data_IF_247885219509
#
_entry.id   IF_247885219509
#
_cell.length_a   1.000
_cell.length_b   1.000
_cell.length_c   1.000
_cell.angle_alpha   90.00
_cell.angle_beta   90.00
_cell.angle_gamma   90.00
#
_symmetry.space_group_name_H-M   'P 1'
#
loop_
_entity.id
_entity.type
_entity.pdbx_description
1 polymer ?
#
# COMPACT_ATOMS: atom_id res chain seq x y z
N UNK A 1 23.35 -77.40 -31.59
CA UNK A 1 23.07 -76.51 -32.66
C UNK A 1 23.29 -75.20 -31.93
N UNK A 2 24.24 -74.12 -32.53
CA UNK A 2 24.75 -72.80 -31.83
C UNK A 2 23.32 -71.50 -31.71
N UNK A 3 23.57 -70.69 -30.90
CA UNK A 3 23.01 -70.16 -29.83
C UNK A 3 22.46 -68.45 -30.63
N UNK A 4 21.11 -67.77 -30.61
CA UNK A 4 20.82 -66.56 -31.11
C UNK A 4 21.26 -65.50 -29.83
N UNK A 5 22.04 -64.41 -30.11
CA UNK A 5 22.12 -63.29 -29.88
C UNK A 5 20.97 -62.55 -29.72
N UNK A 6 21.41 -61.32 -28.25
CA UNK A 6 20.86 -60.25 -27.41
C UNK A 6 21.07 -59.17 -28.58
N UNK A 7 20.79 -57.77 -28.60
CA UNK A 7 19.45 -57.42 -28.45
C UNK A 7 19.60 -55.86 -29.23
N UNK A 8 18.26 -55.22 -29.02
CA UNK A 8 18.03 -53.78 -29.60
C UNK A 8 17.64 -53.01 -28.43
N UNK A 9 18.47 -51.70 -28.24
CA UNK A 9 17.94 -51.13 -27.25
C UNK A 9 17.94 -49.61 -28.36
N UNK A 10 16.90 -48.84 -27.89
CA UNK A 10 15.54 -47.51 -28.65
C UNK A 10 17.19 -46.41 -28.37
N UNK A 11 17.43 -45.40 -29.53
CA UNK A 11 18.36 -44.05 -29.67
C UNK A 11 17.34 -43.42 -28.72
N UNK A 12 18.49 -42.91 -27.97
CA UNK A 12 17.83 -41.24 -26.83
C UNK A 12 18.32 -40.22 -28.11
N UNK A 13 17.59 -39.49 -28.64
CA UNK A 13 18.03 -37.97 -29.57
C UNK A 13 18.76 -37.08 -28.49
N UNK A 14 19.66 -36.77 -28.89
CA UNK A 14 20.51 -35.30 -28.48
C UNK A 14 20.64 -34.37 -29.42
N UNK A 15 19.65 -32.97 -28.61
CA UNK A 15 19.73 -31.80 -28.97
C UNK A 15 20.76 -31.02 -28.54
N UNK A 16 21.56 -30.23 -29.13
CA UNK A 16 22.62 -29.65 -29.07
C UNK A 16 22.74 -28.28 -27.82
N UNK A 17 23.80 -28.24 -26.82
CA UNK A 17 23.57 -27.44 -26.15
C UNK A 17 24.28 -26.14 -26.78
N UNK A 18 23.76 -24.70 -26.37
CA UNK A 18 24.47 -23.23 -25.87
C UNK A 18 25.33 -22.60 -26.93
N UNK A 19 24.80 -21.39 -27.19
CA UNK A 19 25.69 -20.14 -26.94
C UNK A 19 25.25 -19.64 -25.84
N UNK A 20 25.70 -19.42 -24.68
CA UNK A 20 25.40 -18.60 -23.59
C UNK A 20 25.83 -16.99 -23.79
N UNK A 21 25.57 -15.68 -23.96
CA UNK A 21 25.66 -14.78 -23.98
C UNK A 21 26.20 -14.11 -22.24
N UNK A 22 27.47 -13.86 -22.17
CA UNK A 22 28.14 -13.64 -20.70
C UNK A 22 27.12 -11.89 -20.34
N UNK A 23 26.09 -11.89 -19.27
CA UNK A 23 26.15 -11.78 -18.43
C UNK A 23 27.01 -11.70 -17.20
N UNK A 24 27.34 -10.63 -16.72
CA UNK A 24 28.17 -10.63 -15.50
C UNK A 24 27.44 -11.14 -14.36
N UNK A 25 27.92 -12.14 -13.96
CA UNK A 25 27.23 -13.01 -12.92
C UNK A 25 27.71 -12.76 -11.65
N UNK A 26 26.67 -11.81 -11.42
CA UNK A 26 26.73 -11.46 -9.56
C UNK A 26 27.18 -12.39 -8.22
N UNK A 27 28.19 -12.81 -8.28
CA UNK A 27 28.46 -14.09 -7.22
C UNK A 27 27.27 -14.10 -6.11
N UNK A 28 26.47 -15.13 -5.77
CA UNK A 28 25.67 -15.12 -4.63
C UNK A 28 26.07 -14.18 -3.59
N UNK A 29 25.12 -13.62 -3.07
CA UNK A 29 25.63 -12.67 -1.79
C UNK A 29 25.29 -14.15 -0.50
N UNK A 30 26.72 -13.26 -0.04
CA UNK A 30 26.07 -14.74 1.54
C UNK A 30 24.68 -14.65 2.31
N UNK A 31 24.23 -15.48 2.36
CA UNK A 31 22.66 -15.31 2.34
C UNK A 31 22.51 -16.39 4.01
N UNK A 32 22.21 -15.47 5.30
CA UNK A 32 22.00 -16.19 6.49
C UNK A 32 20.43 -16.30 6.53
N UNK A 33 19.54 -17.60 7.10
CA UNK A 33 18.19 -17.39 7.18
C UNK A 33 17.77 -17.08 8.79
N UNK A 34 17.16 -17.11 9.24
CA UNK A 34 17.01 -16.49 10.80
C UNK A 34 15.42 -17.05 11.03
N UNK A 35 14.98 -17.40 11.93
CA UNK A 35 13.74 -17.86 11.98
C UNK A 35 13.63 -16.87 12.92
N UNK A 36 12.54 -15.55 13.15
CA UNK A 36 12.29 -14.87 14.17
C UNK A 36 11.17 -15.46 15.22
N UNK A 37 10.85 -15.79 16.12
CA UNK A 37 9.99 -16.17 16.64
C UNK A 37 8.72 -15.04 16.90
N UNK A 38 7.16 -15.63 16.41
CA UNK A 38 6.11 -14.58 16.43
C UNK A 38 5.61 -14.90 17.87
N UNK A 39 6.17 -14.53 19.20
CA UNK A 39 5.26 -14.81 20.19
C UNK A 39 4.22 -15.88 20.13
N UNK A 40 2.99 -16.03 19.86
CA UNK A 40 2.34 -16.84 19.88
C UNK A 40 1.50 -17.40 17.98
N UNK A 41 2.14 -16.62 17.11
CA UNK A 41 1.63 -16.95 16.23
C UNK A 41 3.06 -17.49 14.94
N UNK A 42 3.59 -18.65 15.28
CA UNK A 42 4.46 -19.05 14.80
C UNK A 42 5.91 -18.03 14.53
N UNK A 43 6.50 -18.45 14.07
CA UNK A 43 7.87 -17.99 13.07
C UNK A 43 7.96 -16.91 11.77
N UNK A 44 8.72 -16.08 11.39
CA UNK A 44 9.18 -14.99 10.62
C UNK A 44 10.07 -15.44 10.39
N UNK A 45 10.42 -16.37 8.59
CA UNK A 45 11.29 -16.21 8.16
C UNK A 45 12.27 -14.68 7.46
N UNK A 46 13.12 -14.35 8.45
CA UNK A 46 14.47 -13.31 7.17
C UNK A 46 15.67 -13.75 7.00
N UNK A 47 15.61 -13.74 5.85
CA UNK A 47 16.93 -13.42 5.20
C UNK A 47 17.78 -12.78 5.17
N UNK A 48 19.14 -12.55 5.63
CA UNK A 48 20.18 -11.30 5.29
C UNK A 48 20.93 -11.75 4.08
N UNK A 49 20.86 -10.94 3.59
CA UNK A 49 21.86 -11.01 2.70
C UNK A 49 23.22 -9.72 2.57
N UNK A 50 24.19 -10.43 3.34
CA UNK A 50 25.23 -9.53 3.98
C UNK A 50 26.03 -8.35 2.77
N UNK A 51 26.06 -7.35 3.20
CA UNK A 51 26.88 -6.41 2.75
C UNK A 51 28.58 -6.61 2.46
N UNK A 52 29.46 -6.90 1.64
CA UNK A 52 30.82 -6.58 1.30
C UNK A 52 31.59 -5.83 2.90
N UNK A 53 30.72 -4.84 3.04
CA UNK A 53 30.88 -3.57 3.71
C UNK A 53 30.83 -3.75 5.25
N UNK A 54 31.50 -3.72 6.30
CA UNK A 54 31.01 -3.96 7.86
C UNK A 54 30.13 -2.53 8.52
N UNK A 55 29.97 -1.29 7.99
CA UNK A 55 29.15 -0.51 7.97
C UNK A 55 28.33 -0.07 7.17
N UNK A 56 27.72 -0.93 6.09
CA UNK A 56 26.64 -1.42 5.16
C UNK A 56 25.57 -0.52 5.92
N UNK A 57 24.65 0.43 4.70
CA UNK A 57 23.17 0.92 5.19
C UNK A 57 22.60 -0.85 5.06
N UNK A 58 21.05 -0.42 5.40
CA UNK A 58 20.17 -1.79 5.88
C UNK A 58 19.30 -1.32 5.07
N UNK A 59 18.65 -2.36 4.46
CA UNK A 59 17.58 -2.34 3.16
C UNK A 59 16.74 -3.56 3.35
N UNK A 60 15.41 -3.44 3.77
CA UNK A 60 14.55 -4.06 3.80
C UNK A 60 14.29 -4.61 2.77
N UNK A 61 13.61 -5.88 2.01
CA UNK A 61 13.08 -6.15 0.91
C UNK A 61 11.49 -6.87 1.23
N UNK A 62 10.67 -6.25 1.11
CA UNK A 62 9.39 -7.35 1.04
C UNK A 62 8.89 -7.77 -0.69
N UNK A 63 8.61 -9.16 -0.91
CA UNK A 63 8.31 -9.94 -1.54
C UNK A 63 7.02 -9.31 -2.29
N UNK A 64 6.55 -9.31 -3.54
CA UNK A 64 5.00 -9.30 -3.90
C UNK A 64 4.07 -9.60 -2.95
N UNK A 65 4.17 -10.73 -2.27
CA UNK A 65 3.34 -11.54 -1.81
C UNK A 65 2.45 -12.75 -2.74
N UNK A 66 1.15 -13.20 -2.20
CA UNK A 66 0.59 -14.33 -3.09
C UNK A 66 0.08 -13.74 -4.47
N UNK A 67 -0.32 -12.17 -4.91
CA UNK A 67 -0.56 -12.07 -5.98
C UNK A 67 -0.11 -12.71 -7.44
N UNK A 68 1.40 -13.13 -7.06
CA UNK A 68 2.05 -13.26 -8.50
C UNK A 68 2.74 -14.92 -7.93
N UNK A 69 3.22 -15.82 -8.74
CA UNK A 69 3.66 -17.00 -8.61
C UNK A 69 4.90 -16.43 -7.69
N UNK A 70 5.64 -16.82 -6.49
CA UNK A 70 6.27 -16.69 -6.15
C UNK A 70 7.69 -17.84 -7.06
N UNK A 71 8.64 -17.34 -7.69
CA UNK A 71 10.17 -17.34 -8.10
C UNK A 71 10.92 -17.11 -7.59
N UNK A 72 12.12 -18.02 -6.81
CA UNK A 72 13.08 -17.67 -5.94
C UNK A 72 14.25 -17.23 -6.76
N UNK A 73 14.22 -17.91 -8.06
CA UNK A 73 15.07 -17.52 -8.92
C UNK A 73 15.15 -16.29 -9.57
N UNK A 74 13.64 -15.49 -10.15
CA UNK A 74 13.99 -13.79 -9.92
C UNK A 74 14.05 -13.42 -8.64
N UNK A 75 13.58 -13.69 -7.56
CA UNK A 75 13.60 -12.94 -6.13
C UNK A 75 15.16 -12.91 -5.83
N UNK A 76 16.06 -13.87 -6.12
CA UNK A 76 17.40 -14.39 -6.18
C UNK A 76 18.40 -13.38 -6.38
N UNK A 77 17.70 -12.83 -7.72
CA UNK A 77 18.43 -11.89 -8.69
C UNK A 77 18.02 -10.42 -8.47
N UNK A 78 16.94 -10.42 -7.97
CA UNK A 78 16.46 -8.73 -7.57
C UNK A 78 17.47 -8.91 -6.44
N UNK A 79 17.26 -9.90 -5.60
CA UNK A 79 18.04 -9.24 -4.07
C UNK A 79 19.34 -8.72 -4.38
N UNK A 80 20.08 -9.95 -5.47
CA UNK A 80 21.22 -9.79 -6.13
C UNK A 80 21.81 -8.30 -6.76
N UNK A 81 21.07 -8.09 -7.85
CA UNK A 81 20.66 -6.87 -8.28
C UNK A 81 20.98 -5.64 -6.88
N UNK A 82 19.71 -5.03 -6.13
CA UNK A 82 19.49 -4.67 -5.11
C UNK A 82 21.04 -4.51 -3.94
N UNK A 83 21.44 -5.56 -3.74
CA UNK A 83 22.64 -5.67 -2.63
C UNK A 83 24.07 -5.02 -3.80
N UNK A 84 24.46 -5.48 -5.17
CA UNK A 84 25.56 -5.31 -5.93
C UNK A 84 25.50 -3.53 -6.21
N UNK A 85 24.10 -3.07 -5.95
CA UNK A 85 23.99 -1.54 -6.57
C UNK A 85 23.91 -0.85 -5.36
N UNK A 86 23.19 -0.74 -4.33
CA UNK A 86 22.73 -0.14 -3.00
C UNK A 86 24.07 -0.59 -2.07
N UNK A 87 25.14 -1.66 -2.30
CA UNK A 87 26.15 -1.52 -1.02
C UNK A 87 25.74 -2.21 0.34
N UNK A 88 24.41 -1.81 0.09
CA UNK A 88 23.53 -2.09 1.44
C UNK A 88 23.73 -3.71 1.97
N UNK A 89 23.43 -4.11 3.02
CA UNK A 89 23.15 -5.43 3.85
C UNK A 89 21.07 -5.55 3.95
N UNK A 90 20.79 -6.08 2.81
CA UNK A 90 19.51 -6.47 2.29
C UNK A 90 18.65 -7.58 3.58
N UNK A 91 17.61 -7.16 4.26
CA UNK A 91 16.97 -8.21 4.71
C UNK A 91 15.51 -8.47 3.97
N UNK A 92 15.88 -9.48 3.72
CA UNK A 92 14.32 -10.55 2.81
C UNK A 92 13.29 -10.43 4.07
N UNK A 93 12.30 -9.96 4.49
CA UNK A 93 11.39 -10.48 5.17
C UNK A 93 10.19 -11.20 4.39
N UNK A 94 10.11 -12.54 5.03
CA UNK A 94 9.34 -13.33 4.26
C UNK A 94 8.00 -13.68 5.33
N UNK A 95 7.54 -12.42 4.93
CA UNK A 95 6.25 -12.33 5.22
C UNK A 95 4.81 -13.16 5.01
N UNK A 96 4.21 -13.68 6.38
CA UNK A 96 2.73 -14.94 5.86
C UNK A 96 1.68 -14.26 5.07
N UNK A 97 1.78 -14.33 4.32
CA UNK A 97 0.19 -14.08 3.41
C UNK A 97 -0.14 -15.37 2.97
N UNK A 98 -1.35 -15.87 3.10
CA UNK A 98 -2.10 -17.08 2.22
C UNK A 98 -3.68 -17.23 3.26
N UNK A 99 -4.27 -17.84 2.78
CA UNK A 99 -5.59 -18.04 3.26
C UNK A 99 -5.77 -19.05 4.94
N UNK A 100 -4.31 -19.64 5.12
CA UNK A 100 -3.98 -19.94 6.37
C UNK A 100 -3.52 -18.38 7.31
N UNK A 101 -3.04 -17.61 6.64
CA UNK A 101 -2.48 -16.37 7.87
C UNK A 101 -2.96 -15.39 6.78
N UNK A 102 -4.27 -14.97 7.26
CA UNK A 102 -5.28 -13.78 6.62
C UNK A 102 -4.33 -12.88 7.69
N UNK A 103 -5.58 -11.26 6.96
CA UNK A 103 -4.90 -10.24 7.90
C UNK A 103 -5.50 -10.41 9.13
N UNK A 104 -4.74 -9.60 10.54
CA UNK A 104 -3.80 -8.89 10.52
C UNK A 104 -2.48 -10.02 10.38
N UNK A 105 -2.59 -10.91 10.11
CA UNK A 105 -0.79 -11.61 9.97
C UNK A 105 0.54 -11.14 9.74
N UNK A 106 0.50 -10.61 7.92
CA UNK A 106 1.19 -9.75 7.55
C UNK A 106 1.66 -8.61 7.78
N UNK A 107 0.88 -7.77 8.77
CA UNK A 107 1.26 -6.80 8.69
C UNK A 107 1.67 -7.11 10.31
N UNK A 108 1.37 -7.71 10.93
CA UNK A 108 2.46 -8.04 12.04
C UNK A 108 3.95 -8.39 12.10
N UNK A 109 3.88 -9.71 10.59
CA UNK A 109 5.17 -10.13 10.52
C UNK A 109 6.45 -8.84 9.65
N UNK A 110 5.65 -8.08 9.15
CA UNK A 110 6.11 -6.92 8.69
C UNK A 110 7.10 -6.12 9.39
N UNK A 111 6.25 -5.96 10.48
CA UNK A 111 6.55 -4.94 11.67
C UNK A 111 7.35 -5.47 13.14
N UNK A 112 7.37 -7.34 13.20
CA UNK A 112 8.28 -8.07 13.87
C UNK A 112 9.49 -8.16 12.75
N UNK A 113 9.72 -7.98 11.72
CA UNK A 113 10.40 -8.47 10.87
C UNK A 113 11.20 -6.91 10.99
N UNK A 114 10.74 -5.51 11.04
CA UNK A 114 11.07 -4.26 10.78
C UNK A 114 12.08 -4.20 12.60
N UNK A 115 11.52 -4.62 13.19
CA UNK A 115 11.91 -4.59 14.75
C UNK A 115 13.51 -5.23 15.28
N UNK A 116 13.08 -6.67 14.19
CA UNK A 116 14.50 -7.36 14.52
C UNK A 116 15.34 -7.03 13.70
N UNK A 117 15.18 -6.24 12.73
CA UNK A 117 16.38 -6.07 11.91
C UNK A 117 17.02 -4.51 12.41
N UNK A 118 16.27 -3.66 13.52
CA UNK A 118 16.78 -2.58 14.21
C UNK A 118 17.27 -3.09 15.53
N UNK A 119 17.01 -4.61 16.35
CA UNK A 119 17.59 -4.98 17.44
C UNK A 119 19.05 -5.50 16.78
N UNK A 120 19.22 -6.06 15.22
CA UNK A 120 20.05 -6.87 15.13
C UNK A 120 21.18 -6.50 13.95
N UNK A 121 20.83 -5.63 13.06
CA UNK A 121 21.50 -5.28 11.74
C UNK A 121 21.78 -3.76 12.14
N UNK A 122 21.23 -3.08 13.12
CA UNK A 122 21.98 -1.25 13.55
C UNK A 122 22.59 -1.39 15.07
N UNK A 123 23.41 -2.16 15.01
CA UNK A 123 24.49 -2.69 16.13
C UNK A 123 25.97 -1.75 15.62
N UNK A 124 26.63 -1.16 16.50
CA UNK A 124 27.99 -0.85 16.56
C UNK A 124 29.19 -2.22 16.35
N UNK A 125 30.11 -1.86 16.95
CA UNK A 125 31.20 -3.42 16.82
C UNK A 125 31.27 -3.63 18.27
N UNK A 126 30.49 -2.90 19.26
CA UNK A 126 30.49 -3.98 20.70
C UNK A 126 28.97 -4.10 21.10
N UNK A 127 28.18 -4.28 19.97
CA UNK A 127 26.81 -4.57 19.66
C UNK A 127 25.42 -3.75 20.75
N UNK A 128 26.32 -2.49 20.60
CA UNK A 128 25.49 -1.42 21.43
C UNK A 128 23.80 -0.93 19.86
N UNK A 129 23.03 -0.56 20.60
CA UNK A 129 22.36 -0.03 19.08
C UNK A 129 22.43 1.65 18.94
N UNK A 130 22.91 1.24 17.48
CA UNK A 130 23.06 2.28 16.58
C UNK A 130 21.40 3.01 16.05
N UNK A 131 21.47 4.28 16.02
CA UNK A 131 20.93 4.89 15.00
C UNK A 131 21.03 5.20 13.63
N UNK A 132 21.21 3.88 13.33
CA UNK A 132 20.23 3.54 11.63
C UNK A 132 19.37 4.19 10.54
N UNK A 133 19.76 4.34 9.53
CA UNK A 133 18.75 4.89 8.28
C UNK A 133 18.45 3.67 7.90
N UNK A 134 17.34 3.13 7.78
CA UNK A 134 17.07 2.40 6.86
C UNK A 134 16.48 2.40 5.81
N UNK A 135 16.63 1.81 4.48
CA UNK A 135 15.62 1.73 3.02
C UNK A 135 14.72 0.71 3.37
N UNK A 136 13.30 0.65 2.75
CA UNK A 136 12.46 -0.12 2.82
C UNK A 136 12.12 -0.35 1.41
N UNK A 137 11.81 -1.20 0.39
CA UNK A 137 11.39 -1.97 -0.54
C UNK A 137 10.69 -3.18 -1.07
N UNK A 138 9.23 -2.71 -1.76
CA UNK A 138 8.72 -4.11 -1.51
C UNK A 138 7.84 -3.57 -2.99
N UNK A 139 7.19 -4.85 -3.50
CA UNK A 139 6.37 -4.71 -4.99
C UNK A 139 4.64 -5.19 -4.21
N UNK A 140 3.65 -4.91 -4.71
CA UNK A 140 2.07 -5.45 -4.83
C UNK A 140 2.27 -5.38 -3.51
N UNK A 141 2.02 -6.81 -3.01
CA UNK A 141 1.38 -6.57 -1.14
C UNK A 141 2.51 -6.41 -0.15
N UNK A 142 4.00 -6.79 -0.71
CA UNK A 142 5.07 -6.20 0.06
C UNK A 142 5.03 -4.67 -0.06
N UNK A 143 4.88 -3.91 -1.23
CA UNK A 143 5.03 -2.72 -1.70
C UNK A 143 3.78 -2.24 -0.49
N UNK A 144 2.50 -2.61 -0.16
CA UNK A 144 1.69 -2.22 0.91
C UNK A 144 2.24 -2.08 2.37
N UNK A 145 2.91 -3.23 2.57
CA UNK A 145 3.45 -3.13 3.70
C UNK A 145 4.77 -2.53 3.85
N UNK A 146 5.47 -2.30 2.85
CA UNK A 146 6.48 -1.44 2.59
C UNK A 146 6.08 0.22 3.12
N UNK A 147 4.99 0.40 2.32
CA UNK A 147 4.37 1.91 2.38
C UNK A 147 3.85 2.25 3.97
N UNK A 148 3.25 1.16 4.50
CA UNK A 148 3.09 0.92 5.92
C UNK A 148 4.34 1.22 6.93
N UNK A 149 5.16 0.74 7.03
CA UNK A 149 6.24 0.87 7.61
C UNK A 149 7.11 1.99 7.46
N UNK A 150 7.01 2.52 6.42
CA UNK A 150 7.51 3.61 5.60
C UNK A 150 6.78 4.91 6.42
N UNK A 151 5.48 5.21 6.45
CA UNK A 151 4.45 5.94 7.27
C UNK A 151 4.46 5.59 8.49
N UNK A 152 5.12 4.80 9.13
CA UNK A 152 4.31 4.45 10.93
C UNK A 152 6.20 4.81 11.94
N UNK A 153 7.04 3.49 10.61
CA UNK A 153 8.54 3.83 11.59
C UNK A 153 9.07 5.16 10.95
N UNK A 154 9.20 6.20 10.58
CA UNK A 154 10.01 7.56 10.07
C UNK A 154 10.03 8.40 11.51
N UNK A 155 9.94 7.87 12.87
CA UNK A 155 10.47 8.80 14.36
C UNK A 155 11.92 9.37 13.55
N UNK A 156 12.18 10.95 13.78
CA UNK A 156 13.43 11.15 14.21
C UNK A 156 13.79 11.14 15.53
N UNK A 157 15.69 11.40 15.78
CA UNK A 157 16.04 10.65 16.87
C UNK A 157 15.94 9.34 17.21
N UNK A 158 15.57 8.11 16.42
CA UNK A 158 15.68 6.83 16.93
C UNK A 158 16.29 6.06 15.14
N UNK A 159 16.22 4.96 15.19
CA UNK A 159 16.59 4.02 14.10
C UNK A 159 15.30 4.25 13.27
N UNK A 160 15.21 4.55 12.12
CA UNK A 160 14.21 4.83 11.08
C UNK A 160 13.83 4.64 9.50
N UNK A 161 12.96 4.12 8.92
CA UNK A 161 12.63 4.79 7.65
C UNK A 161 13.22 5.96 7.36
N UNK A 162 14.11 5.97 6.36
CA UNK A 162 14.66 7.48 5.29
C UNK A 162 14.20 7.40 3.89
N UNK A 163 14.30 5.97 3.21
CA UNK A 163 14.02 5.70 2.12
C UNK A 163 13.13 5.30 1.71
N UNK A 164 11.78 5.22 1.19
CA UNK A 164 10.94 4.13 0.74
C UNK A 164 10.94 3.67 -0.94
N UNK A 165 11.08 2.43 -1.82
CA UNK A 165 11.01 2.18 -3.23
C UNK A 165 9.71 1.09 -3.14
N UNK A 166 8.38 1.41 -3.81
CA UNK A 166 7.81 0.84 -3.73
C UNK A 166 7.15 0.57 -5.49
N UNK A 167 7.13 -0.94 -5.61
CA UNK A 167 6.73 -0.96 -7.36
C UNK A 167 4.79 -1.80 -7.29
N UNK A 168 4.61 -0.81 -8.08
CA UNK A 168 3.08 -1.34 -8.25
C UNK A 168 2.24 -1.29 -6.62
N UNK A 169 2.38 -0.96 -6.05
CA UNK A 169 1.80 -0.76 -4.76
C UNK A 169 0.50 -1.25 -4.24
N UNK A 170 -0.14 -2.21 -3.67
CA UNK A 170 -1.75 -2.19 -3.48
C UNK A 170 -1.96 -1.71 -2.03
N UNK A 171 -2.48 0.05 -1.91
CA UNK A 171 -2.77 0.66 -0.89
C UNK A 171 -3.92 1.26 -1.05
N UNK A 172 -4.80 0.68 -1.56
CA UNK A 172 -6.55 0.53 -1.59
C UNK A 172 -6.29 -0.87 -1.70
N UNK A 173 -7.24 -1.23 -1.17
CA UNK A 173 -8.08 -2.97 -1.10
C UNK A 173 -9.12 -2.74 -1.58
N UNK A 174 -9.97 -1.44 -1.38
CA UNK A 174 -11.42 -0.84 -1.79
C UNK A 174 -11.08 -1.05 -3.07
N UNK A 175 -11.49 -2.10 -4.19
CA UNK A 175 -11.16 -2.07 -5.66
C UNK A 175 -12.44 -1.09 -6.14
N UNK A 176 -12.36 -0.50 -7.44
CA UNK A 176 -13.46 0.26 -8.38
C UNK A 176 -14.93 -1.07 -8.29
N UNK A 177 -14.45 -2.04 -8.84
CA UNK A 177 -15.50 -2.95 -8.74
C UNK A 177 -16.03 -3.58 -7.88
N UNK A 178 -16.09 -3.22 -7.53
CA UNK A 178 -16.44 -3.15 -5.63
C UNK A 178 -17.43 -2.44 -5.49
N UNK A 179 -17.57 -1.03 -6.00
CA UNK A 179 -18.53 0.18 -6.04
C UNK A 179 -19.44 0.36 -6.88
N UNK A 180 -20.57 0.61 -6.36
CA UNK A 180 -21.57 0.75 -7.39
C UNK A 180 -21.12 2.37 -8.29
N UNK A 181 -21.76 2.16 -8.95
CA UNK A 181 -21.55 3.20 -10.25
C UNK A 181 -22.76 4.45 -9.76
N UNK A 182 -22.36 5.29 -9.10
CA UNK A 182 -23.27 6.32 -8.68
C UNK A 182 -22.76 8.06 -8.72
N UNK A 183 -23.85 8.77 -9.33
CA UNK A 183 -23.15 10.24 -9.57
C UNK A 183 -22.87 10.64 -8.09
N UNK A 184 -21.80 11.68 -8.14
CA UNK A 184 -21.12 12.70 -7.38
C UNK A 184 -22.33 13.40 -6.33
N UNK A 185 -23.43 13.53 -7.02
CA UNK A 185 -24.54 14.28 -6.05
C UNK A 185 -25.31 13.11 -5.27
N UNK A 186 -25.33 11.79 -5.39
CA UNK A 186 -25.88 10.38 -4.71
C UNK A 186 -25.26 10.02 -3.74
N UNK A 187 -24.07 10.55 -3.70
CA UNK A 187 -22.64 9.48 -2.70
C UNK A 187 -23.20 9.79 -1.52
N UNK A 188 -23.35 8.62 -1.04
CA UNK A 188 -23.18 9.17 0.68
C UNK A 188 -22.47 9.35 1.65
N UNK A 189 -22.74 9.98 2.45
CA UNK A 189 -21.47 10.60 3.85
C UNK A 189 -20.68 9.53 4.59
N UNK A 190 -19.39 9.42 4.80
CA UNK A 190 -19.25 8.48 5.68
C UNK A 190 -19.83 8.88 7.27
N UNK A 191 -19.73 8.02 7.90
CA UNK A 191 -20.49 7.72 9.35
C UNK A 191 -18.68 8.15 10.20
N UNK A 192 -17.97 9.58 9.78
CA UNK A 192 -16.61 9.86 10.40
C UNK A 192 -17.33 11.24 11.32
N UNK A 193 -17.12 10.57 12.61
CA UNK A 193 -17.15 11.77 13.80
C UNK A 193 -15.79 12.64 13.00
N UNK A 194 -15.65 13.80 13.19
CA UNK A 194 -14.95 15.36 13.63
C UNK A 194 -13.48 15.25 12.90
N UNK A 195 -12.98 14.46 11.70
CA UNK A 195 -11.38 14.35 12.16
C UNK A 195 -11.40 15.21 10.42
N UNK A 196 -12.32 15.74 9.49
CA UNK A 196 -11.93 16.03 8.17
C UNK A 196 -13.10 17.27 7.41
N UNK A 197 -12.82 18.24 7.04
CA UNK A 197 -13.83 18.64 6.36
C UNK A 197 -13.97 19.31 5.37
N UNK A 198 -13.33 19.03 4.43
CA UNK A 198 -13.08 18.70 2.85
C UNK A 198 -12.61 17.86 2.13
N UNK A 199 -12.86 17.60 0.98
CA UNK A 199 -13.20 16.50 0.10
C UNK A 199 -11.48 15.61 -0.31
N UNK A 200 -11.13 14.46 0.03
CA UNK A 200 -10.02 14.20 -0.50
C UNK A 200 -8.73 14.47 -1.89
N UNK A 201 -9.93 14.78 -2.77
CA UNK A 201 -9.46 15.67 -4.02
C UNK A 201 -9.10 17.00 -4.04
N UNK A 202 -9.55 17.37 -3.15
CA UNK A 202 -9.58 19.02 -2.71
C UNK A 202 -8.07 19.38 -2.09
N UNK A 203 -7.42 20.06 -2.04
CA UNK A 203 -5.91 20.54 -1.28
C UNK A 203 -6.51 21.05 -0.14
N UNK A 204 -6.30 21.08 0.99
CA UNK A 204 -6.85 21.21 2.15
C UNK A 204 -5.91 22.80 2.63
N UNK A 205 -4.73 22.91 1.24
CA UNK A 205 -3.92 23.92 1.26
C UNK A 205 -3.90 25.14 0.71
N UNK A 206 -5.19 24.87 -0.39
CA UNK A 206 -5.68 26.04 -1.53
C UNK A 206 -5.82 27.26 -0.59
N UNK A 207 -5.30 28.14 -1.56
CA UNK A 207 -5.64 29.74 -1.16
C UNK A 207 -7.05 30.41 -1.57
N UNK A 208 -7.83 29.92 -0.35
CA UNK A 208 -9.49 30.68 0.04
C UNK A 208 -8.93 32.16 -0.73
N UNK A 209 -9.68 32.72 -1.70
CA UNK A 209 -9.77 33.53 -1.99
C UNK A 209 -11.14 34.66 -1.29
N UNK A 210 -10.55 34.79 0.04
CA UNK A 210 -11.46 35.95 1.24
C UNK A 210 -12.04 36.90 0.83
N UNK A 211 -11.72 37.50 -0.41
CA UNK A 211 -12.13 39.00 -1.10
C UNK A 211 -13.93 39.04 -1.36
N UNK A 212 -14.35 37.91 -0.28
CA UNK A 212 -16.16 38.49 -0.47
C UNK A 212 -16.56 38.20 1.11
N UNK A 213 -16.79 39.47 1.49
CA UNK A 213 -17.52 39.25 3.09
C UNK A 213 -18.67 39.14 3.06
N UNK A 214 -19.05 37.55 3.90
CA UNK A 214 -19.97 37.26 4.28
C UNK A 214 -21.27 38.21 4.65
N UNK A 215 -22.34 38.42 3.52
CA UNK A 215 -23.39 38.47 3.91
C UNK A 215 -24.44 37.45 4.16
N UNK A 216 -25.08 37.49 5.25
CA UNK A 216 -26.11 36.50 5.97
C UNK A 216 -27.31 37.00 4.22
N UNK A 217 -27.24 36.74 3.46
CA UNK A 217 -28.79 36.19 2.69
C UNK A 217 -28.97 34.80 2.46
N UNK A 218 -30.12 34.11 2.41
CA UNK A 218 -30.31 32.68 1.97
C UNK A 218 -30.19 32.16 0.38
N UNK A 219 -28.72 32.28 0.69
CA UNK A 219 -28.61 31.51 -1.28
C UNK A 219 -29.36 30.45 -1.17
N UNK A 220 -30.54 30.74 -1.84
CA UNK A 220 -30.90 29.53 -2.74
C UNK A 220 -29.95 28.70 -3.70
N UNK A 221 -29.44 27.42 -3.61
CA UNK A 221 -28.83 27.28 -4.77
C UNK A 221 -29.05 27.39 -5.79
N UNK A 222 -28.13 28.15 -7.03
CA UNK A 222 -28.56 27.95 -7.97
C UNK A 222 -26.72 27.71 -8.57
N UNK A 223 -26.67 26.26 -8.90
CA UNK A 223 -25.50 25.16 -9.17
C UNK A 223 -25.10 26.18 -10.52
N UNK A 224 -24.23 26.62 -10.31
CA UNK A 224 -23.21 26.59 -11.51
C UNK A 224 -22.81 25.21 -12.10
N UNK A 225 -23.21 25.02 -12.94
CA UNK A 225 -23.29 23.36 -13.65
C UNK A 225 -22.24 23.08 -14.29
N UNK A 226 -21.31 22.96 -13.54
CA UNK A 226 -19.52 22.70 -14.42
C UNK A 226 -19.91 21.47 -14.91
N UNK A 227 -19.87 21.56 -16.27
CA UNK A 227 -19.69 20.46 -17.16
C UNK A 227 -19.03 19.35 -16.94
N UNK A 228 -19.92 18.38 -17.05
CA UNK A 228 -19.66 17.31 -16.60
C UNK A 228 -18.08 16.60 -17.36
N UNK A 229 -16.87 16.90 -16.62
CA UNK A 229 -16.26 16.23 -17.47
C UNK A 229 -16.31 14.74 -17.94
N UNK A 230 -15.76 14.19 -18.75
CA UNK A 230 -16.05 12.82 -19.52
C UNK A 230 -15.94 11.84 -18.72
N UNK A 231 -16.65 10.79 -17.94
CA UNK A 231 -16.06 9.89 -17.32
C UNK A 231 -14.26 9.55 -17.88
N UNK A 232 -13.52 9.64 -17.19
CA UNK A 232 -12.03 9.38 -17.97
C UNK A 232 -11.99 7.76 -17.21
N UNK A 233 -12.03 6.90 -18.16
CA UNK A 233 -11.62 5.55 -18.31
C UNK A 233 -10.60 5.15 -16.50
N UNK A 234 -10.88 4.83 -15.57
CA UNK A 234 -9.73 4.44 -14.76
C UNK A 234 -8.73 3.42 -15.44
N UNK A 235 -7.72 3.33 -14.70
CA UNK A 235 -6.52 2.74 -15.66
C UNK A 235 -6.90 0.88 -14.66
N UNK A 236 -7.93 0.70 -13.72
CA UNK A 236 -8.41 -0.26 -13.81
C UNK A 236 -9.08 -1.38 -14.73
N UNK A 237 -9.89 -0.47 -14.69
CA UNK A 237 -11.01 -0.33 -16.23
C UNK A 237 -10.47 -1.04 -17.33
N UNK A 238 -9.13 -0.16 -17.80
CA UNK A 238 -8.60 -0.09 -18.95
C UNK A 238 -7.45 -1.71 -19.43
N UNK A 239 -6.73 -1.43 -18.36
CA UNK A 239 -6.04 -2.66 -17.64
C UNK A 239 -6.17 -3.94 -17.40
N UNK A 240 -8.10 -4.08 -16.89
CA UNK A 240 -8.29 -5.11 -16.27
C UNK A 240 -7.75 -6.78 -16.50
N UNK A 241 -7.38 -6.62 -17.91
CA UNK A 241 -7.21 -7.78 -18.42
C UNK A 241 -5.84 -8.23 -18.90
N UNK A 242 -4.59 -7.52 -18.10
CA UNK A 242 -3.37 -7.44 -18.48
C UNK A 242 -2.79 -8.95 -17.59
N UNK A 243 -2.13 -9.86 -18.74
CA UNK A 243 -1.38 -11.13 -18.02
C UNK A 243 -0.35 -11.57 -17.18
N UNK A 244 -0.36 -10.25 -16.33
CA UNK A 244 0.86 -10.41 -14.96
C UNK A 244 -0.10 -10.14 -13.82
N UNK A 245 -0.76 -9.55 -13.42
CA UNK A 245 -1.67 -8.62 -12.27
C UNK A 245 -3.38 -8.25 -13.01
N UNK A 246 -3.99 -9.44 -13.25
CA UNK A 246 -5.61 -8.94 -13.68
C UNK A 246 -6.21 -8.74 -12.80
N UNK A 247 -7.42 -8.10 -12.73
CA UNK A 247 -7.86 -7.55 -11.91
C UNK A 247 -8.98 -8.41 -11.16
N UNK A 248 -9.48 -9.95 -11.95
CA UNK A 248 -9.48 -11.27 -10.77
C UNK A 248 -8.80 -11.50 -10.03
N UNK A 249 -7.48 -11.85 -10.49
CA UNK A 249 -6.39 -12.34 -9.72
C UNK A 249 -6.36 -11.17 -8.21
N UNK A 250 -6.53 -9.75 -8.37
CA UNK A 250 -6.59 -9.03 -7.12
C UNK A 250 -7.28 -9.20 -6.71
N UNK A 251 -8.56 -9.09 -7.41
CA UNK A 251 -10.04 -9.51 -6.24
C UNK A 251 -10.71 -10.39 -5.46
N UNK A 252 -9.35 -11.94 -6.43
CA UNK A 252 -9.74 -13.20 -5.80
C UNK A 252 -8.46 -13.45 -4.57
N UNK A 253 -7.50 -12.69 -4.52
CA UNK A 253 -6.41 -12.60 -3.24
C UNK A 253 -7.04 -11.26 -2.23
N UNK A 254 -7.72 -10.72 -2.77
CA UNK A 254 -8.45 -10.06 -1.58
C UNK A 254 -9.38 -11.21 -0.87
N UNK A 255 -10.31 -11.57 -1.45
CA UNK A 255 -10.73 -12.39 -0.97
C UNK A 255 -10.44 -13.22 -0.19
N UNK A 256 -9.23 -13.73 -0.50
CA UNK A 256 -8.77 -14.75 0.65
C UNK A 256 -7.70 -14.18 1.26
N UNK A 257 -7.11 -12.90 1.99
CA UNK A 257 -6.28 -12.18 2.77
C UNK A 257 -6.79 -11.45 3.35
N UNK A 258 -8.42 -11.50 3.25
CA UNK A 258 -9.37 -10.79 4.37
C UNK A 258 -10.57 -11.63 4.87
N UNK A 259 -10.42 -12.01 6.03
CA UNK A 259 -11.72 -12.70 6.41
C UNK A 259 -13.03 -11.80 6.45
N UNK A 260 -13.01 -10.80 7.21
CA UNK A 260 -13.90 -9.73 7.37
C UNK A 260 -13.86 -8.47 6.46
N UNK A 261 -15.00 -8.26 5.72
CA UNK A 261 -14.99 -7.11 4.64
C UNK A 261 -14.53 -5.19 5.25
N UNK A 262 -14.48 -5.95 6.67
CA UNK A 262 -14.33 -4.69 7.14
C UNK A 262 -12.73 -4.01 7.23
N UNK A 263 -11.70 -5.18 7.19
CA UNK A 263 -10.64 -5.50 7.19
C UNK A 263 -9.46 -4.09 6.09
N UNK A 264 -10.40 -4.68 5.09
CA UNK A 264 -9.88 -4.01 3.82
C UNK A 264 -9.97 -2.17 3.83
N UNK A 265 -10.47 -1.62 5.16
CA UNK A 265 -10.27 -0.26 5.25
C UNK A 265 -9.42 -0.18 6.32
N UNK A 266 -8.76 -0.70 7.04
CA UNK A 266 -7.53 -0.79 8.17
C UNK A 266 -6.52 0.06 6.93
N UNK A 267 -5.96 0.83 8.17
CA UNK A 267 -4.99 1.91 7.68
C UNK A 267 -3.85 1.19 7.35
N UNK A 268 -3.40 0.27 8.26
CA UNK A 268 -2.22 -0.79 7.86
C UNK A 268 -2.14 -1.56 6.36
N UNK A 269 -3.65 -2.17 6.25
CA UNK A 269 -3.66 -2.94 5.18
C UNK A 269 -3.92 -2.04 3.85
N UNK A 270 -4.54 -0.69 4.10
CA UNK A 270 -4.96 -0.25 3.15
C UNK A 270 -3.96 1.20 3.04
N UNK A 271 -2.69 1.39 2.99
CA UNK A 271 -1.86 2.68 3.63
C UNK A 271 -2.26 3.92 2.75
N UNK A 272 -2.77 3.89 2.14
CA UNK A 272 -3.42 5.21 1.41
C UNK A 272 -4.73 5.86 2.61
N UNK A 273 -5.23 5.45 3.50
CA UNK A 273 -6.21 5.83 4.17
C UNK A 273 -5.53 6.18 5.69
N UNK A 274 -4.30 6.64 5.87
CA UNK A 274 -3.40 7.60 6.48
C UNK A 274 -3.74 8.88 5.91
N UNK A 275 -4.01 9.11 4.51
CA UNK A 275 -3.75 10.43 4.03
C UNK A 275 -5.46 10.76 3.28
N UNK A 276 -6.70 9.68 3.48
CA UNK A 276 -8.13 10.30 3.39
C UNK A 276 -8.60 8.93 3.80
N UNK A 277 -10.05 9.30 3.98
CA UNK A 277 -11.05 8.08 4.12
C UNK A 277 -11.25 7.10 2.95
N UNK A 278 -12.18 6.38 3.47
CA UNK A 278 -12.46 5.12 2.05
C UNK A 278 -12.72 5.64 0.78
N UNK A 279 -13.33 4.98 -0.34
CA UNK A 279 -14.24 5.57 -1.41
C UNK A 279 -14.98 4.68 -0.66
N UNK A 280 -15.84 3.49 -0.14
CA UNK A 280 -16.39 2.45 -0.10
C UNK A 280 -16.55 2.43 1.58
N UNK A 281 -18.52 2.47 1.96
CA UNK A 281 -18.80 2.47 3.24
C UNK A 281 -19.48 0.96 2.82
N UNK A 282 -19.52 0.32 4.32
CA UNK A 282 -20.46 -0.91 4.84
C UNK A 282 -21.33 -0.71 5.43
N UNK A 283 -22.82 -0.96 4.89
CA UNK A 283 -23.92 -0.71 4.95
C UNK A 283 -24.58 -1.66 5.54
N UNK A 284 -24.68 -1.89 6.78
CA UNK A 284 -25.42 -3.32 7.80
C UNK A 284 -26.56 -2.86 7.88
N UNK A 285 -27.04 -4.12 7.32
CA UNK A 285 -28.85 -4.11 7.22
C UNK A 285 -29.12 -3.75 9.07
N UNK A 286 -30.61 -2.93 9.24
CA UNK A 286 -30.81 -2.51 10.39
C UNK A 286 -31.32 -3.52 11.08
N UNK A 287 -30.69 -4.33 12.30
CA UNK A 287 -31.25 -5.45 12.98
C UNK A 287 -32.65 -5.16 13.68
N UNK A 288 -33.27 -6.12 13.67
CA UNK A 288 -34.55 -5.76 14.34
C UNK A 288 -34.61 -5.32 15.85
N UNK A 289 -33.81 -5.81 16.20
CA UNK A 289 -33.30 -5.05 17.88
C UNK A 289 -33.19 -3.54 17.79
N UNK A 290 -33.07 -3.06 16.92
CA UNK A 290 -32.41 -1.48 16.64
C UNK A 290 -34.11 -0.77 16.31
N UNK A 291 -35.28 -1.72 16.16
CA UNK A 291 -36.45 -1.26 15.42
C UNK A 291 -37.47 -1.24 16.85
N UNK A 292 -37.12 -2.29 17.90
CA UNK A 292 -37.25 -1.93 19.46
C UNK A 292 -36.96 -0.76 19.96
N UNK A 293 -35.85 -0.24 19.32
CA UNK A 293 -35.09 1.00 20.31
C UNK A 293 -35.51 2.35 19.80
N UNK A 294 -36.14 2.41 18.07
CA UNK A 294 -36.35 3.44 17.77
C UNK A 294 -37.81 3.69 18.21
N UNK A 295 -38.09 4.70 19.59
CA UNK A 295 -39.12 4.91 19.84
C UNK A 295 -39.48 6.08 19.21
N UNK A 296 -41.17 5.87 18.07
CA UNK A 296 -41.75 6.49 17.37
C UNK A 296 -42.25 8.08 17.73
N UNK A 297 -41.38 9.02 17.08
CA UNK A 297 -41.54 10.04 17.45
C UNK A 297 -43.07 10.85 18.03
N UNK A 298 -44.19 9.87 17.42
CA UNK A 298 -45.18 10.25 17.97
C UNK A 298 -45.79 9.93 19.41
N UNK A 299 -46.34 10.55 19.99
CA UNK A 299 -46.88 9.91 21.50
C UNK A 299 -48.12 9.00 21.01
N UNK A 300 -47.57 7.55 20.90
CA UNK A 300 -48.68 6.65 20.79
C UNK A 300 -49.37 6.09 21.88
N UNK A 301 -50.69 5.77 22.01
CA UNK A 301 -51.84 5.63 23.25
C UNK A 301 -50.61 4.12 23.59
N UNK A 302 -51.04 4.13 24.87
CA UNK A 302 -50.44 2.55 25.68
C UNK A 302 -51.15 1.43 25.01
N UNK A 303 -52.19 1.58 25.08
CA UNK A 303 -53.09 0.48 24.70
C UNK A 303 -52.74 -0.34 22.90
N UNK A 304 -52.45 1.03 22.07
CA UNK A 304 -52.21 0.32 21.34
C UNK A 304 -50.54 -0.11 20.89
N UNK A 305 -49.80 0.47 21.75
CA UNK A 305 -48.50 0.04 21.86
C UNK A 305 -48.24 -1.76 22.78
N UNK A 306 -49.31 -2.00 23.14
CA UNK A 306 -49.62 -3.40 23.80
C UNK A 306 -50.05 -4.36 22.98
N UNK A 307 -50.52 -4.18 22.02
CA UNK A 307 -51.72 -4.46 20.81
C UNK A 307 -50.04 -5.26 20.07
N UNK A 308 -49.65 -3.92 19.29
CA UNK A 308 -48.49 -4.34 18.53
C UNK A 308 -47.49 -4.91 18.88
N UNK A 309 -47.33 -5.62 19.91
CA UNK A 309 -45.91 -6.39 20.92
C UNK A 309 -46.42 -7.57 21.05
N UNK A 310 -47.72 -7.84 20.83
CA UNK A 310 -48.42 -9.03 20.94
C UNK A 310 -48.56 -9.60 19.62
N UNK A 311 -48.67 -8.96 18.16
CA UNK A 311 -48.53 -9.67 17.06
C UNK A 311 -47.46 -9.61 16.35
N UNK A 312 -46.21 -8.94 17.08
CA UNK A 312 -44.95 -9.17 16.62
C UNK A 312 -44.05 -10.40 16.98
N UNK A 313 -44.62 -11.64 18.07
CA UNK A 313 -44.24 -12.37 18.34
C UNK A 313 -44.13 -13.82 17.52
N UNK A 314 -45.04 -13.65 16.32
CA UNK A 314 -45.29 -15.33 15.69
C UNK A 314 -45.45 -15.19 14.60
N UNK A 315 -44.49 -14.38 13.86
CA UNK A 315 -43.87 -14.28 12.39
C UNK A 315 -42.63 -14.37 12.14
N UNK A 316 -41.69 -14.13 13.14
CA UNK A 316 -40.35 -14.26 12.93
C UNK A 316 -39.70 -15.47 12.06
N UNK A 317 -40.05 -15.96 10.97
CA UNK A 317 -38.85 -16.77 10.18
C UNK A 317 -37.88 -16.26 10.92
N UNK A 318 -36.87 -17.06 10.78
CA UNK A 318 -35.36 -16.55 11.58
C UNK A 318 -34.80 -16.33 9.77
N UNK A 319 -34.90 -14.99 9.87
CA UNK A 319 -33.90 -14.34 8.24
C UNK A 319 -33.00 -14.53 8.36
N UNK A 320 -32.16 -15.07 7.78
CA UNK A 320 -30.85 -15.22 7.56
C UNK A 320 -30.22 -13.66 7.56
N UNK A 321 -29.04 -13.72 7.94
CA UNK A 321 -28.84 -12.22 8.59
C UNK A 321 -28.17 -11.96 7.20
N UNK A 322 -28.72 -10.55 6.86
CA UNK A 322 -28.72 -9.75 5.45
C UNK A 322 -27.15 -9.82 5.34
N UNK A 323 -26.38 -9.73 4.43
CA UNK A 323 -24.79 -9.60 4.64
C UNK A 323 -24.95 -7.95 4.49
N UNK A 324 -23.56 -7.18 5.02
CA UNK A 324 -23.06 -5.88 4.47
C UNK A 324 -22.77 -5.84 3.12
N UNK A 325 -23.61 -4.37 2.70
CA UNK A 325 -23.58 -4.24 1.32
C UNK A 325 -22.29 -2.91 1.10
N UNK A 326 -21.74 -3.43 0.59
CA UNK A 326 -20.75 -2.27 -0.16
C UNK A 326 -21.46 -1.44 -0.62
N UNK A 327 -21.32 0.20 -0.24
CA UNK A 327 -22.06 1.15 -0.80
C UNK A 327 -20.66 2.18 -1.21
N UNK A 328 -20.83 2.91 -2.55
CA UNK A 328 -19.85 4.47 -2.65
C UNK A 328 -20.16 5.03 -1.91
N UNK A 329 -19.24 6.26 -1.29
CA UNK A 329 -19.34 7.44 -0.68
C UNK A 329 -18.00 8.34 -1.00
N UNK A 330 -18.47 9.50 -0.51
CA UNK A 330 -17.49 10.41 -0.31
C UNK A 330 -16.21 10.05 0.34
N UNK A 331 -14.84 10.63 -0.41
CA UNK A 331 -14.09 10.15 0.64
C UNK A 331 -13.00 11.52 0.90
N UNK A 332 -12.68 11.88 1.98
CA UNK A 332 -11.94 13.24 2.78
C UNK A 332 -10.83 13.07 3.25
N UNK A 333 -9.83 14.65 2.99
CA UNK A 333 -8.89 14.38 3.35
C UNK A 333 -8.37 14.41 4.61
N UNK A 334 -7.57 13.51 5.09
CA UNK A 334 -6.85 13.29 6.29
C UNK A 334 -5.32 14.11 6.40
N UNK A 335 -4.92 14.31 7.70
CA UNK A 335 -3.85 15.05 8.14
C UNK A 335 -2.87 14.33 8.49
N UNK A 336 -2.30 14.04 7.70
CA UNK A 336 -1.02 12.82 8.01
C UNK A 336 0.19 13.03 7.76
N UNK A 337 1.63 13.39 8.82
CA UNK A 337 0.93 13.14 9.82
C UNK A 337 0.28 13.69 10.85
N UNK A 338 -0.12 12.93 11.45
CA UNK A 338 -0.93 13.74 12.99
C UNK A 338 -0.14 15.41 13.62
N UNK A 339 -0.87 16.20 14.07
CA UNK A 339 -0.86 17.38 14.69
C UNK A 339 0.26 16.96 15.78
N UNK A 340 1.18 16.92 16.36
CA UNK A 340 1.86 16.87 17.59
C UNK A 340 2.84 15.05 17.31
N UNK A 341 2.68 14.65 16.41
CA UNK A 341 3.20 13.36 15.90
C UNK A 341 5.16 13.79 15.84
N UNK A 342 5.59 13.10 16.14
CA UNK A 342 7.29 13.15 15.67
C UNK A 342 7.60 12.32 14.59
N UNK A 343 6.70 12.46 13.78
CA UNK A 343 6.96 11.40 12.33
C UNK A 343 7.43 12.22 11.47
N UNK A 344 8.63 12.04 10.56
CA UNK A 344 9.13 12.53 9.40
C UNK A 344 9.34 11.70 8.11
N UNK A 345 8.48 12.18 7.30
CA UNK A 345 8.17 10.82 6.15
C UNK A 345 9.45 11.06 5.08
N UNK A 346 9.87 9.54 4.96
CA UNK A 346 11.18 9.58 4.48
C UNK A 346 11.00 9.91 2.87
N UNK A 347 12.02 9.80 1.97
CA UNK A 347 12.35 9.78 0.29
C UNK A 347 11.37 8.56 0.01
N UNK A 348 10.82 9.10 -1.18
CA UNK A 348 10.07 8.06 -1.85
C UNK A 348 10.53 7.94 -2.89
N UNK A 349 10.95 6.78 -3.81
CA UNK A 349 10.33 6.52 -5.23
C UNK A 349 9.66 5.65 -5.23
N UNK A 350 8.32 5.86 -5.52
CA UNK A 350 7.06 4.88 -6.24
C UNK A 350 7.07 4.99 -7.95
N UNK A 351 6.83 3.32 -8.25
CA UNK A 351 7.04 2.61 -9.72
C UNK A 351 5.61 2.38 -9.59
N UNK A 352 5.08 2.59 -10.94
CA UNK A 352 4.53 1.61 -11.53
C UNK A 352 4.35 1.37 -13.36
N UNK A 353 3.18 0.19 -13.61
CA UNK A 353 3.24 0.51 -15.26
C UNK A 353 2.42 0.69 -15.72
N UNK A 354 2.87 1.17 -16.67
CA UNK A 354 1.63 2.24 -17.60
C UNK A 354 0.60 1.72 -18.08
N UNK A 355 0.44 0.17 -18.41
CA UNK A 355 -0.65 -0.65 -18.33
C UNK A 355 -1.24 -1.63 -17.12
N UNK A 356 -0.43 -0.86 -15.82
CA UNK A 356 -1.06 -1.69 -14.43
C UNK A 356 -2.29 -1.18 -14.36
N UNK A 357 -2.87 -1.82 -13.56
CA UNK A 357 -4.38 -1.67 -13.04
C UNK A 357 -4.08 -0.67 -11.58
N UNK A 358 -3.36 -0.96 -10.93
CA UNK A 358 -2.69 -0.28 -10.01
C UNK A 358 -2.01 1.13 -10.12
N UNK A 359 -1.94 1.81 -11.06
CA UNK A 359 -1.10 2.90 -12.11
C UNK A 359 -2.28 4.13 -11.28
N UNK A 360 -3.42 3.98 -11.11
CA UNK A 360 -4.06 4.94 -10.56
C UNK A 360 -4.22 5.53 -8.71
N UNK A 361 -4.16 4.00 -8.01
CA UNK A 361 -3.61 4.02 -6.73
C UNK A 361 -2.13 4.21 -6.57
N UNK A 362 -1.35 3.86 -7.14
CA UNK A 362 -0.03 4.15 -7.29
C UNK A 362 0.16 5.88 -7.33
N UNK A 363 -0.05 6.60 -8.47
CA UNK A 363 -0.18 8.16 -8.66
C UNK A 363 -1.19 9.01 -7.56
N UNK A 364 -1.98 8.37 -7.20
CA UNK A 364 -2.97 8.85 -5.85
C UNK A 364 -1.91 8.98 -4.35
N UNK A 365 -0.95 8.04 -4.66
CA UNK A 365 -0.05 8.04 -3.68
C UNK A 365 0.66 8.74 -3.58
N UNK A 366 1.31 8.68 -4.45
CA UNK A 366 2.19 10.20 -5.09
C UNK A 366 2.01 11.15 -4.75
N UNK A 367 0.74 11.43 -4.70
CA UNK A 367 0.20 13.01 -5.00
C UNK A 367 -0.13 13.12 -2.95
N UNK A 368 -0.32 12.04 -2.29
CA UNK A 368 -0.79 12.93 -1.25
C UNK A 368 0.14 12.90 -0.50
N UNK A 369 1.36 11.91 -0.74
CA UNK A 369 2.73 11.75 0.04
C UNK A 369 3.25 13.39 -0.31
N UNK A 370 3.18 13.61 -2.09
CA UNK A 370 3.53 14.96 -1.80
C UNK A 370 2.86 16.20 -1.07
N UNK A 371 1.60 16.47 -0.71
CA UNK A 371 0.97 17.00 -0.61
C UNK A 371 1.05 17.48 1.28
N UNK A 372 1.33 16.00 1.75
CA UNK A 372 1.90 15.78 3.18
C UNK A 372 3.29 16.37 3.21
N UNK A 373 4.12 16.12 2.61
CA UNK A 373 5.50 16.23 2.33
C UNK A 373 5.35 18.37 2.58
N UNK A 374 5.07 18.71 1.51
CA UNK A 374 4.79 20.09 1.21
C UNK A 374 4.03 20.75 2.70
N UNK A 375 3.09 20.26 3.17
CA UNK A 375 2.07 20.80 4.05
C UNK A 375 3.37 20.45 5.69
N UNK A 376 4.05 19.63 5.78
CA UNK A 376 4.73 19.24 6.95
C UNK A 376 5.86 20.04 7.20
N UNK A 377 6.42 20.42 5.98
CA UNK A 377 7.72 21.24 5.61
C UNK A 377 7.50 22.49 6.45
N UNK A 378 6.51 23.28 5.33
CA UNK A 378 5.62 24.65 5.43
C UNK A 378 5.11 24.60 6.93
N UNK A 379 4.59 23.67 7.75
CA UNK A 379 4.29 23.89 9.18
C UNK A 379 5.94 23.64 9.84
N UNK A 380 6.51 23.13 9.93
CA UNK A 380 7.62 22.82 10.72
C UNK A 380 8.60 24.40 10.64
N UNK A 381 8.72 24.79 9.49
CA UNK A 381 9.07 26.18 8.85
C UNK A 381 9.10 27.11 9.76
N UNK A 382 7.43 27.35 9.51
CA UNK A 382 6.81 28.60 9.64
C UNK A 382 5.68 28.85 10.74
N UNK A 383 5.38 27.32 11.04
CA UNK A 383 4.31 27.52 12.10
C UNK A 383 3.03 27.28 11.62
N UNK A 384 2.89 27.53 10.49
CA UNK A 384 1.42 27.80 9.64
C UNK A 384 1.33 26.60 8.64
N UNK A 385 -0.20 26.22 8.37
CA UNK A 385 -0.52 25.23 7.51
C UNK A 385 -1.09 25.80 6.32
N UNK A 386 -1.29 26.78 5.72
CA UNK A 386 -1.73 27.62 4.55
C UNK A 386 -0.54 28.61 3.73
N UNK A 387 -0.53 28.31 2.26
CA UNK A 387 0.22 29.00 1.60
C UNK A 387 -0.39 30.40 1.95
N UNK A 388 0.65 31.38 1.95
CA UNK A 388 0.60 32.94 2.00
C UNK A 388 0.32 33.58 0.01
N UNK A 389 0.74 32.72 -0.45
CA UNK A 389 1.24 33.44 -2.27
C UNK A 389 1.23 32.11 -2.84
N UNK A 390 1.07 32.26 -4.53
CA UNK A 390 1.52 31.28 -5.42
C UNK A 390 2.55 30.70 -5.36
N UNK A 391 3.68 31.78 -5.31
CA UNK A 391 5.05 31.42 -5.47
C UNK A 391 5.71 30.84 -4.20
N UNK A 392 5.01 30.93 -3.38
CA UNK A 392 5.78 30.06 -1.77
C UNK A 392 5.09 28.77 -2.21
N UNK A 393 3.73 28.53 -2.65
CA UNK A 393 3.09 27.06 -2.92
C UNK A 393 4.08 26.76 -4.06
N UNK A 394 4.73 27.03 -5.06
CA UNK A 394 5.25 26.44 -6.22
C UNK A 394 6.50 25.84 -5.70
N UNK A 395 7.50 26.81 -4.18
CA UNK A 395 8.45 26.68 -3.92
C UNK A 395 8.76 25.49 -2.68
N UNK A 396 7.29 25.00 -2.51
CA UNK A 396 7.00 23.55 -1.42
C UNK A 396 6.48 22.44 -2.67
N UNK A 397 5.73 22.49 -3.53
CA UNK A 397 5.25 21.60 -4.11
C UNK A 397 6.43 21.12 -5.00
N UNK A 398 7.64 21.74 -5.09
CA UNK A 398 9.07 21.27 -6.34
C UNK A 398 9.73 20.82 -4.99
N UNK A 399 9.58 21.56 -3.74
CA UNK A 399 10.53 20.87 -2.42
C UNK A 399 9.88 19.38 -2.25
N UNK A 400 8.50 18.95 -2.77
CA UNK A 400 7.73 17.36 -2.52
C UNK A 400 8.29 16.71 -3.43
N UNK A 401 8.31 17.48 -4.77
CA UNK A 401 8.89 16.70 -6.06
C UNK A 401 9.84 15.97 -6.12
N UNK A 402 10.75 16.76 -5.28
CA UNK A 402 11.98 16.41 -5.21
C UNK A 402 12.27 15.20 -4.44
N UNK A 403 11.29 14.64 -3.16
CA UNK A 403 11.49 13.80 -2.09
C UNK A 403 10.76 13.01 -2.79
N UNK A 404 9.51 13.24 -3.53
CA UNK A 404 9.01 11.92 -3.95
C UNK A 404 8.71 12.11 -5.00
N UNK A 405 9.39 10.86 -5.96
CA UNK A 405 9.18 10.53 -7.47
C UNK A 405 8.24 9.60 -7.57
N UNK A 406 7.43 9.74 -8.95
CA UNK A 406 6.67 8.89 -9.45
C UNK A 406 7.22 8.40 -10.90
N UNK A 407 8.00 7.35 -10.71
CA UNK A 407 8.39 6.64 -12.21
C UNK A 407 7.16 5.55 -13.12
N UNK A 408 7.07 5.39 -14.25
CA UNK A 408 5.94 5.28 -14.77
C UNK A 408 6.72 4.27 -16.05
N UNK A 409 6.66 3.19 -15.97
CA UNK A 409 7.15 2.04 -17.11
C UNK A 409 6.74 1.41 -17.81
N UNK A 410 6.99 1.15 -19.17
CA UNK A 410 6.06 -0.20 -20.37
C UNK A 410 5.73 -1.33 -19.35
N UNK A 411 4.49 -1.63 -20.04
CA UNK A 411 3.98 -3.40 -19.71
C UNK A 411 3.39 -2.70 -18.30
N UNK A 412 3.39 -3.55 -17.20
CA UNK A 412 3.01 -4.30 -15.95
C UNK A 412 3.86 -3.62 -15.30
N UNK A 413 4.86 -3.80 -15.55
CA UNK A 413 6.42 -2.36 -14.85
C UNK A 413 6.82 -3.79 -13.71
N UNK A 414 6.33 -4.74 -13.70
CA UNK A 414 6.77 -5.59 -12.18
C UNK A 414 8.45 -6.04 -12.50
N UNK A 415 8.94 -6.27 -11.29
CA UNK A 415 10.47 -6.69 -10.72
C UNK A 415 10.67 -7.91 -10.98
N UNK A 416 9.49 -8.94 -10.23
CA UNK A 416 9.21 -10.00 -10.39
C UNK A 416 8.27 -10.83 -11.18
N UNK A 417 8.49 -10.31 -12.32
CA UNK A 417 7.48 -10.58 -14.21
C UNK A 417 8.48 -10.57 -15.14
N UNK A 418 9.74 -11.28 -14.79
CA UNK A 418 11.24 -10.87 -15.77
C UNK A 418 10.56 -11.42 -16.90
N UNK A 419 9.63 -12.41 -17.05
CA UNK A 419 9.35 -12.69 -18.57
C UNK A 419 8.95 -12.09 -19.54
N UNK A 420 8.34 -11.14 -18.96
CA UNK A 420 7.37 -9.81 -19.56
C UNK A 420 7.65 -8.35 -19.49
N UNK A 421 9.04 -8.50 -18.50
CA UNK A 421 9.70 -7.21 -18.16
C UNK A 421 10.63 -6.75 -18.67
N UNK A 422 11.34 -6.68 -20.01
CA UNK A 422 12.43 -6.87 -20.16
C UNK A 422 13.99 -5.41 -19.84
N UNK A 423 12.93 -5.11 -18.64
CA UNK A 423 13.80 -3.59 -18.35
C UNK A 423 13.81 -3.41 -16.59
N UNK A 424 13.21 -4.68 -16.55
CA UNK A 424 13.36 -5.07 -14.66
C UNK A 424 14.80 -5.14 -14.14
N UNK A 425 15.66 -5.45 -14.69
CA UNK A 425 17.03 -4.91 -13.76
C UNK A 425 17.35 -3.56 -14.19
N UNK A 426 17.57 -2.95 -15.02
CA UNK A 426 17.53 -1.43 -15.05
C UNK A 426 16.53 -0.49 -14.01
N UNK A 427 15.52 -0.84 -13.68
CA UNK A 427 15.05 -0.61 -12.81
C UNK A 427 15.45 -0.81 -11.26
N UNK A 428 15.26 -2.53 -11.15
CA UNK A 428 15.95 -2.82 -9.90
C UNK A 428 17.26 -1.76 -9.85
N UNK A 429 17.64 -2.00 -10.72
CA UNK A 429 19.58 -1.27 -10.32
C UNK A 429 19.53 0.59 -10.08
N UNK A 430 18.36 0.87 -10.89
CA UNK A 430 18.24 2.33 -10.56
C UNK A 430 17.51 2.71 -9.03
N UNK A 431 16.93 1.69 -8.77
CA UNK A 431 16.28 1.93 -7.54
C UNK A 431 17.09 1.55 -6.62
N UNK A 432 18.19 0.73 -6.54
CA UNK A 432 19.37 0.11 -5.62
C UNK A 432 20.36 1.63 -5.68
N UNK A 433 20.62 1.97 -6.68
CA UNK A 433 21.61 2.98 -7.08
C UNK A 433 21.42 4.39 -5.93
N UNK A 434 20.06 4.55 -5.99
CA UNK A 434 18.96 5.78 -5.49
C UNK A 434 19.09 5.37 -3.99
N UNK A 435 18.91 4.24 -3.32
CA UNK A 435 19.22 3.75 -2.23
C UNK A 435 20.20 3.96 -1.55
N UNK A 436 21.83 3.78 -2.35
CA UNK A 436 22.93 4.14 -2.00
C UNK A 436 23.21 5.65 -1.63
N UNK A 437 22.53 6.17 -2.58
CA UNK A 437 22.64 7.86 -2.32
C UNK A 437 22.06 8.83 -0.88
N UNK A 438 20.58 7.90 -1.01
CA UNK A 438 19.86 8.38 0.31
C UNK A 438 20.13 7.80 1.62
N UNK A 439 20.59 6.57 1.66
CA UNK A 439 21.12 5.68 3.00
C UNK A 439 22.21 6.79 3.16
N UNK A 440 22.87 7.10 2.57
CA UNK A 440 24.33 7.65 3.12
C UNK A 440 24.03 8.53 4.32
N UNK A 441 24.93 8.21 5.53
CA UNK A 441 24.61 8.83 6.95
C UNK A 441 25.06 10.46 6.34
N UNK A 442 24.63 11.35 6.48
CA UNK A 442 24.77 12.92 6.45
C UNK A 442 25.91 13.22 7.36
N UNK A 443 26.77 13.08 7.00
CA UNK A 443 28.26 14.03 8.35
C UNK A 443 27.65 15.06 8.01
N UNK A 444 27.12 15.50 9.19
CA UNK A 444 26.86 17.09 9.34
C UNK A 444 27.34 17.55 10.94
#
# INVERSE_FOLDING_TARGET
>A
MRPLLRPWTARRSCWPASLRLFSAAHALPRCEHIAVPSRSNGSLSVDVFHSSTPSSPVLIYLPPGPVIPESAEEQTRIISTLCATSGATVARLNFRASSQHQFPTPVHDALLGYDWVRQNLLQDGFSRPIIGHVGVCGELVGGSLSVMLALTECRPGESRITAAAVNNPIVDWVFPDDLPTVAEAELLEPAAPDETAMLADEDPMALTDRSQPDSHTNRTMKDRKRSAKPLRSNAWQLYGEDDSIPTVTLSAERDVLFRRQEDVFDRFASPIHFFRSPHGLLLYPKQDDVWASEQPDNAMDIETRMDLSHYQSHHLSPSTPELPVLARCRAYARIYPPAGSNLNLPEWRISAGSQSPLLDQASELAKMIRRSVARHTLKKRMGRIRWQDTTEKEYYDDFANGRVALDTFAGAGLWADQANNEQWEAQVEQTGQWMKEVLKPEFT
#
